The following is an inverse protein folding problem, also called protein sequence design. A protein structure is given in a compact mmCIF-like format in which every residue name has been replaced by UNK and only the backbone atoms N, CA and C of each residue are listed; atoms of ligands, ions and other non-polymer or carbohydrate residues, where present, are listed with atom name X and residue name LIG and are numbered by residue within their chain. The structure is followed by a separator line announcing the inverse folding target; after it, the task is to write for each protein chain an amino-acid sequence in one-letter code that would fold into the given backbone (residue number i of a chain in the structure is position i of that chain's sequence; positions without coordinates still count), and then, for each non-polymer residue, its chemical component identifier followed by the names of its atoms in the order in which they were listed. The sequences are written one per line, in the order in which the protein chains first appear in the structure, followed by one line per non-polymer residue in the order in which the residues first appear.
data_IF_070481773075
#
_entry.id   IF_070481773075
#
_cell.length_a   1.000
_cell.length_b   1.000
_cell.length_c   1.000
_cell.angle_alpha   90.00
_cell.angle_beta   90.00
_cell.angle_gamma   90.00
#
_symmetry.space_group_name_H-M   'P 1'
#
loop_
_entity.id
_entity.type
_entity.pdbx_description
1 polymer ?
#
# COMPACT_ATOMS: atom_id res chain seq x y z
N UNK A 1 -18.06 7.89 -5.08
CA UNK A 1 -16.65 8.17 -4.40
C UNK A 1 -17.01 7.06 -3.14
N UNK A 2 -15.72 5.83 -4.17
CA UNK A 2 -15.10 4.68 -3.60
C UNK A 2 -14.95 4.71 -1.73
N UNK A 3 -15.39 3.82 -1.11
CA UNK A 3 -15.13 3.71 0.53
C UNK A 3 -13.17 3.72 0.64
N UNK A 4 -12.67 4.40 0.52
CA UNK A 4 -11.24 4.36 0.56
C UNK A 4 -11.07 4.82 2.23
N UNK A 5 -11.03 4.09 3.26
CA UNK A 5 -10.82 4.31 4.59
C UNK A 5 -9.24 5.04 4.39
N UNK A 6 -9.25 5.65 5.36
CA UNK A 6 -7.52 6.64 6.17
C UNK A 6 -6.96 5.22 5.96
N UNK A 7 -5.45 5.15 5.47
CA UNK A 7 -4.52 4.30 5.93
C UNK A 7 -4.48 4.33 7.79
N UNK A 8 -3.96 2.89 7.31
CA UNK A 8 -4.04 2.40 8.93
C UNK A 8 -2.97 2.70 9.65
N UNK A 9 -2.86 3.12 10.92
CA UNK A 9 -1.60 4.10 11.84
C UNK A 9 -2.06 3.40 13.53
N UNK A 10 -0.38 2.23 13.62
CA UNK A 10 -0.33 1.90 14.95
C UNK A 10 -0.80 3.07 15.70
N UNK A 11 -1.37 3.17 17.07
CA UNK A 11 -1.64 4.32 17.76
C UNK A 11 -0.48 4.58 18.85
N UNK A 12 0.35 3.71 19.25
CA UNK A 12 1.82 3.53 19.69
C UNK A 12 3.14 3.52 19.05
N UNK A 13 3.15 5.13 18.83
CA UNK A 13 4.66 5.31 17.67
C UNK A 13 5.57 4.69 18.68
N UNK A 14 6.18 3.91 19.12
CA UNK A 14 6.63 2.80 19.68
C UNK A 14 6.81 1.91 19.34
N UNK A 15 5.98 1.56 18.34
CA UNK A 15 5.75 0.20 17.80
C UNK A 15 6.03 0.28 16.26
N UNK A 16 5.91 1.63 15.32
CA UNK A 16 6.37 1.66 13.98
C UNK A 16 8.23 1.39 14.36
N UNK A 17 8.03 0.89 12.89
CA UNK A 17 9.40 0.74 12.53
C UNK A 17 10.61 1.61 12.59
N UNK A 18 11.60 0.85 13.90
CA UNK A 18 12.72 1.73 13.68
C UNK A 18 13.88 1.37 13.06
N UNK A 19 14.33 0.60 12.34
CA UNK A 19 15.28 -0.50 12.15
C UNK A 19 15.13 -1.42 12.84
N UNK A 20 15.03 -1.74 13.78
CA UNK A 20 15.46 -2.50 15.21
C UNK A 20 13.97 -3.87 15.08
N UNK A 21 13.01 -3.88 14.91
CA UNK A 21 11.89 -4.31 14.63
C UNK A 21 11.36 -4.86 13.56
N UNK A 22 12.00 -5.63 12.82
CA UNK A 22 11.55 -5.74 11.18
C UNK A 22 10.43 -6.97 11.47
N UNK A 23 10.69 -8.00 11.77
CA UNK A 23 9.42 -9.41 12.64
C UNK A 23 8.36 -9.04 12.87
N UNK A 24 8.40 -7.79 13.80
CA UNK A 24 6.92 -7.14 14.49
C UNK A 24 6.07 -6.30 13.08
N UNK A 25 7.09 -5.16 13.07
CA UNK A 25 6.68 -4.69 11.70
C UNK A 25 5.70 -5.43 10.69
N UNK A 26 6.55 -6.41 10.40
CA UNK A 26 6.12 -7.36 9.19
C UNK A 26 4.75 -7.63 9.98
N UNK A 27 4.83 -8.76 10.69
CA UNK A 27 3.53 -9.19 11.45
C UNK A 27 2.77 -8.23 11.42
N UNK A 28 2.56 -7.19 11.92
CA UNK A 28 1.76 -6.10 11.83
C UNK A 28 1.21 -5.52 10.25
N UNK A 29 2.06 -5.06 9.37
CA UNK A 29 1.84 -4.98 8.04
C UNK A 29 1.03 -5.85 7.57
N UNK A 30 1.25 -7.11 7.31
CA UNK A 30 1.05 -8.31 7.08
C UNK A 30 -0.49 -8.66 7.48
N UNK A 31 -0.96 -8.29 8.81
CA UNK A 31 -2.36 -8.49 9.22
C UNK A 31 -3.11 -7.43 8.81
N UNK A 32 -3.08 -6.28 8.63
CA UNK A 32 -3.16 -5.02 7.67
C UNK A 32 -3.91 -5.31 6.69
N UNK A 33 -3.27 -5.98 5.95
CA UNK A 33 -3.09 -6.13 4.42
C UNK A 33 -4.01 -6.96 3.90
N UNK A 34 -3.42 -8.25 4.60
CA UNK A 34 -4.28 -9.16 4.78
C UNK A 34 -5.59 -9.13 4.88
N UNK A 35 -6.07 -7.99 6.28
CA UNK A 35 -7.40 -8.38 6.54
C UNK A 35 -8.67 -7.25 5.59
N UNK A 36 -7.18 -6.58 5.07
CA UNK A 36 -8.33 -5.58 3.85
C UNK A 36 -8.17 -6.27 2.35
N UNK A 37 -8.17 -7.65 2.20
CA UNK A 37 -7.23 -8.18 0.85
C UNK A 37 -6.78 -7.34 -0.09
N UNK A 38 -5.43 -6.88 0.55
CA UNK A 38 -5.11 -5.78 -0.51
C UNK A 38 -3.14 -6.10 -0.70
N UNK A 39 -2.72 -7.22 0.21
CA UNK A 39 -1.45 -7.61 0.33
C UNK A 39 -0.74 -7.84 -1.16
N UNK A 40 -1.54 -8.23 -2.06
CA UNK A 40 -1.29 -8.42 -3.61
C UNK A 40 -0.59 -6.99 -4.14
N UNK A 41 -0.49 -6.00 -3.57
CA UNK A 41 0.29 -4.70 -3.76
C UNK A 41 1.83 -4.86 -3.49
N UNK A 42 1.79 -5.07 -2.02
CA UNK A 42 2.68 -4.87 -1.27
C UNK A 42 4.10 -6.30 -1.77
N UNK A 43 3.53 -7.30 -2.70
CA UNK A 43 3.84 -8.03 -2.87
C UNK A 43 4.30 -8.08 -4.44
N UNK A 44 3.30 -7.33 -5.00
CA UNK A 44 3.12 -7.51 -6.57
C UNK A 44 2.36 -8.51 -7.64
N UNK A 45 1.78 -9.17 -6.49
CA UNK A 45 1.04 -9.99 -7.34
C UNK A 45 -0.40 -9.39 -7.98
N UNK A 46 -0.81 -7.81 -7.52
CA UNK A 46 -1.83 -7.14 -8.36
C UNK A 46 -1.02 -5.97 -9.54
N UNK A 47 -0.93 -6.75 -10.46
CA UNK A 47 0.02 -5.66 -11.34
C UNK A 47 -1.00 -4.15 -11.85
N UNK A 48 -0.12 -3.49 -11.64
CA UNK A 48 -0.93 -2.46 -12.43
C UNK A 48 -1.30 -2.56 -14.14
N UNK A 49 -2.72 -2.27 -14.22
CA UNK A 49 -3.11 -2.09 -15.89
C UNK A 49 -2.62 -1.25 -16.32
N UNK A 50 -2.29 -1.25 -18.02
CA UNK A 50 -1.64 -0.25 -18.94
C UNK A 50 -2.93 0.72 -18.49
N UNK A 51 -2.65 2.23 -18.46
CA UNK A 51 -3.20 3.55 -18.50
C UNK A 51 -3.81 3.47 -19.98
N UNK A 52 -5.18 3.95 -19.38
CA UNK A 52 -6.12 3.79 -21.33
C UNK A 52 -5.49 4.90 -21.38
N UNK A 53 -5.51 5.20 -23.07
CA UNK A 53 -5.16 6.18 -23.58
C UNK A 53 -6.16 6.89 -25.02
N UNK A 54 -7.16 6.58 -24.59
CA UNK A 54 -8.32 6.76 -25.18
C UNK A 54 -9.28 8.01 -23.97
N UNK A 55 -9.97 8.73 -25.02
CA UNK A 55 -11.11 9.51 -23.88
C UNK A 55 -12.56 8.94 -23.90
N UNK A 56 -12.38 8.63 -22.47
CA UNK A 56 -13.91 7.72 -21.78
C UNK A 56 -13.73 6.07 -22.25
N UNK A 57 -13.71 5.69 -21.11
CA UNK A 57 -13.86 4.49 -20.50
C UNK A 57 -14.51 4.55 -19.03
N UNK A 58 -15.52 4.58 -19.35
CA UNK A 58 -16.69 4.51 -17.87
C UNK A 58 -16.09 3.07 -17.02
N UNK A 59 -14.99 2.56 -16.62
CA UNK A 59 -14.88 1.49 -15.92
C UNK A 59 -15.38 1.67 -14.89
N UNK A 60 -16.47 0.47 -14.72
CA UNK A 60 -17.00 -0.03 -13.63
C UNK A 60 -16.12 -0.03 -12.34
N UNK A 61 -16.93 0.93 -11.46
CA UNK A 61 -15.92 0.53 -9.59
C UNK A 61 -15.91 -1.01 -9.80
N UNK A 62 -14.80 -1.60 -9.12
CA UNK A 62 -14.40 -2.55 -8.63
C UNK A 62 -14.38 -2.13 -7.33
N UNK A 63 -14.71 -3.72 -6.72
CA UNK A 63 -14.84 -3.96 -4.93
C UNK A 63 -13.54 -3.77 -4.63
N UNK A 64 -13.14 -2.92 -3.83
CA UNK A 64 -11.90 -2.88 -2.76
C UNK A 64 -11.02 -3.82 -2.93
N UNK A 65 -11.23 -5.40 -2.84
CA UNK A 65 -10.92 -6.12 -2.40
C UNK A 65 -10.21 -6.77 -4.23
N UNK A 66 -11.04 -6.42 -4.95
CA UNK A 66 -10.88 -6.97 -6.70
C UNK A 66 -9.31 -7.05 -6.74
N UNK A 67 -8.95 -8.46 -7.46
CA UNK A 67 -7.77 -8.24 -7.71
C UNK A 67 -7.13 -8.00 -9.06
N UNK A 68 -7.94 -7.10 -10.04
CA UNK A 68 -7.96 -6.66 -11.29
C UNK A 68 -9.07 -5.20 -11.31
N UNK A 69 -8.05 -4.36 -10.74
CA UNK A 69 -8.37 -3.03 -10.21
C UNK A 69 -8.63 -2.09 -12.51
N UNK A 70 -9.54 -1.22 -12.06
CA UNK A 70 -8.62 -0.35 -13.30
C UNK A 70 -7.55 0.42 -12.89
N UNK A 71 -6.65 1.36 -13.83
CA UNK A 71 -5.82 1.73 -13.59
C UNK A 71 -5.95 2.82 -12.32
N UNK A 72 -6.76 3.93 -12.36
CA UNK A 72 -7.03 4.87 -11.89
C UNK A 72 -7.37 4.30 -10.18
N UNK A 73 -7.84 2.83 -10.21
CA UNK A 73 -8.06 2.31 -8.48
C UNK A 73 -6.60 1.50 -8.61
N UNK A 74 -5.99 1.36 -9.15
CA UNK A 74 -4.63 0.16 -8.92
C UNK A 74 -3.88 1.54 -8.05
N UNK A 75 -3.79 2.74 -8.70
CA UNK A 75 -2.97 3.57 -7.84
C UNK A 75 -3.63 4.05 -7.10
N UNK A 76 -5.10 4.24 -6.59
CA UNK A 76 -5.54 4.71 -5.73
C UNK A 76 -5.01 3.79 -4.35
N UNK A 77 -4.94 2.37 -4.63
CA UNK A 77 -4.75 1.41 -3.71
C UNK A 77 -3.62 0.86 -3.35
N UNK A 78 -2.84 1.02 -4.17
CA UNK A 78 -0.96 0.80 -4.39
C UNK A 78 -0.61 1.95 -3.09
N UNK A 79 -1.76 3.46 -3.29
CA UNK A 79 -0.94 4.38 -2.48
C UNK A 79 -1.47 4.66 -0.91
N UNK A 80 -2.41 3.82 -1.30
CA UNK A 80 -3.05 3.34 0.21
C UNK A 80 -2.37 2.67 1.33
N UNK A 81 -2.20 1.36 0.71
CA UNK A 81 -1.04 0.34 0.56
C UNK A 81 0.51 1.03 1.57
N UNK A 82 0.92 2.30 0.68
CA UNK A 82 2.12 2.70 0.57
C UNK A 82 2.34 3.69 1.75
N UNK A 83 1.13 4.35 1.86
CA UNK A 83 1.00 4.89 2.78
C UNK A 83 0.91 4.20 3.89
N UNK A 84 0.03 3.50 4.08
CA UNK A 84 -0.18 2.11 5.59
C UNK A 84 1.00 1.24 5.90
N UNK A 85 2.26 1.72 5.13
CA UNK A 85 3.83 0.93 5.41
C UNK A 85 4.01 2.27 6.20
N UNK A 86 4.08 3.33 5.32
CA UNK A 86 4.99 4.82 5.83
C UNK A 86 4.61 5.16 6.92
N UNK A 87 3.59 5.43 6.90
CA UNK A 87 3.21 6.28 8.36
C UNK A 87 3.07 5.39 9.77
N UNK A 88 4.08 4.31 9.58
CA UNK A 88 4.21 3.21 10.04
C UNK A 88 6.10 2.64 10.74
N UNK A 89 6.57 3.90 9.80
CA UNK A 89 7.93 4.09 9.91
C UNK A 89 8.27 5.32 10.71
N UNK A 90 8.87 5.09 11.53
CA UNK A 90 9.87 6.26 12.42
C UNK A 90 10.17 7.77 11.80
N UNK A 91 11.06 7.04 10.94
CA UNK A 91 12.13 8.13 10.02
C UNK A 91 12.34 7.25 8.78
N UNK A 92 11.65 7.16 7.66
CA UNK A 92 11.41 6.88 6.24
C UNK A 92 12.77 7.12 6.05
N UNK A 93 13.58 8.55 6.20
CA UNK A 93 14.56 9.04 5.23
C UNK A 93 15.72 8.43 5.96
N UNK A 94 15.79 8.91 7.26
CA UNK A 94 17.03 8.32 8.31
C UNK A 94 16.92 7.12 7.60
N UNK A 95 16.07 5.73 7.83
CA UNK A 95 16.73 4.70 7.73
C UNK A 95 16.85 4.24 6.37
N UNK A 96 16.91 5.30 5.11
CA UNK A 96 17.26 5.04 3.77
C UNK A 96 16.18 4.30 2.82
N UNK A 97 15.21 4.41 3.04
CA UNK A 97 13.77 3.53 2.89
C UNK A 97 13.71 4.39 1.23
N UNK A 98 13.38 3.13 0.27
CA UNK A 98 12.73 4.49 -0.86
C UNK A 98 11.01 4.80 -0.43
N UNK A 99 10.67 6.02 -0.21
CA UNK A 99 9.73 6.64 -0.64
C UNK A 99 8.94 6.98 -1.53
N UNK A 100 9.35 7.15 -2.75
CA UNK A 100 9.09 7.07 -4.22
C UNK A 100 8.71 5.40 -5.28
N UNK A 101 7.48 6.01 -5.15
CA UNK A 101 7.09 4.51 -5.96
C UNK A 101 6.07 3.85 -5.77
N UNK A 102 5.70 2.95 -5.58
CA UNK A 102 4.83 1.78 -5.80
C UNK A 102 4.86 0.77 -4.29
N UNK A 103 3.81 0.75 -3.70
CA UNK A 103 3.76 -0.08 -2.59
C UNK A 103 4.87 -0.85 -2.28
N UNK A 104 5.22 -2.28 -3.27
CA UNK A 104 6.32 -3.14 -3.44
C UNK A 104 7.89 -2.45 -3.23
N UNK A 105 7.99 -1.55 -3.81
CA UNK A 105 9.38 -0.61 -3.75
C UNK A 105 9.19 -0.14 -2.91
N UNK A 106 8.72 0.45 -2.21
CA UNK A 106 8.87 1.04 -0.53
C UNK A 106 9.09 -0.64 0.16
N UNK A 107 8.23 -1.06 0.30
CA UNK A 107 8.44 -2.63 1.17
C UNK A 107 9.85 -3.35 0.92
N UNK A 108 10.09 -3.39 -0.36
CA UNK A 108 11.49 -3.89 -0.99
C UNK A 108 12.61 -3.37 -0.61
N UNK A 109 12.26 -2.10 -0.32
CA UNK A 109 13.55 -1.40 0.53
C UNK A 109 14.01 -1.39 2.08
N UNK A 110 12.57 -2.02 3.13
CA UNK A 110 12.92 -2.43 4.36
C UNK A 110 13.64 -3.29 4.98
#
# INVERSE_FOLDING_TARGET
LSNASNPIIHPDIRKHFDGSNLTAFETMITHILTGRHVDGYRTGKIICPDQPTGLSIVTAVTDWSSPTPSYAEWIARDEWVRSTIALNIVDIIELGLKDTGSAKELWDSI
#
